data_IF_232228520065
#
_entry.id   IF_232228520065
#
_cell.length_a   1.000
_cell.length_b   1.000
_cell.length_c   1.000
_cell.angle_alpha   90.00
_cell.angle_beta   90.00
_cell.angle_gamma   90.00
#
_symmetry.space_group_name_H-M   'P 1'
#
loop_
_entity.id
_entity.type
_entity.pdbx_description
1 polymer ?
#
# COMPACT_ATOMS: atom_id res chain seq x y z
N UNK A 1 -15.73 -8.60 14.64
CA UNK A 1 -15.70 -7.54 13.36
C UNK A 1 -14.35 -7.03 13.38
N UNK A 2 -13.54 -6.41 13.93
CA UNK A 2 -12.11 -6.51 13.76
C UNK A 2 -11.34 -7.18 12.87
N UNK A 3 -11.42 -8.41 13.12
CA UNK A 3 -10.79 -9.35 11.94
C UNK A 3 -11.05 -9.09 10.95
N UNK A 4 -12.48 -9.16 10.41
CA UNK A 4 -12.91 -8.97 9.33
C UNK A 4 -12.42 -7.44 8.38
N UNK A 5 -12.20 -6.30 9.62
CA UNK A 5 -12.09 -5.29 8.72
C UNK A 5 -10.60 -4.79 8.08
N UNK A 6 -10.05 -5.97 8.87
CA UNK A 6 -8.15 -6.08 8.69
C UNK A 6 -8.31 -7.18 7.77
N UNK A 7 -9.19 -8.09 7.59
CA UNK A 7 -9.24 -8.91 6.16
C UNK A 7 -9.71 -8.40 5.05
N UNK A 8 -10.77 -7.29 5.19
CA UNK A 8 -10.73 -6.39 3.59
C UNK A 8 -10.08 -5.13 3.46
N UNK A 9 -9.56 -4.71 4.45
CA UNK A 9 -8.30 -4.14 4.01
C UNK A 9 -7.12 -4.80 3.10
N UNK A 10 -6.48 -5.75 4.03
CA UNK A 10 -5.61 -6.87 3.44
C UNK A 10 -5.87 -7.63 2.27
N UNK A 11 -6.89 -7.92 1.79
CA UNK A 11 -7.56 -8.48 0.72
C UNK A 11 -7.24 -8.24 -0.79
N UNK A 12 -7.11 -6.44 -0.93
CA UNK A 12 -6.97 -6.18 -2.09
C UNK A 12 -5.41 -6.32 -2.12
N UNK A 13 -4.73 -6.07 -1.40
CA UNK A 13 -3.13 -6.49 -0.89
C UNK A 13 -2.41 -7.96 -2.07
N UNK A 14 -3.49 -9.17 -0.65
CA UNK A 14 -3.23 -10.48 -0.96
C UNK A 14 -3.85 -10.86 -2.85
N UNK A 15 -4.84 -10.33 -3.21
CA UNK A 15 -5.39 -10.87 -4.09
C UNK A 15 -4.57 -10.10 -5.70
N UNK A 16 -4.08 -8.63 -5.10
CA UNK A 16 -2.90 -7.94 -6.22
C UNK A 16 -1.66 -9.28 -6.59
N UNK A 17 -1.04 -9.80 -5.51
CA UNK A 17 0.15 -10.69 -5.11
C UNK A 17 -0.29 -12.10 -5.98
N UNK A 18 -1.47 -12.40 -5.63
CA UNK A 18 -2.12 -13.50 -6.77
C UNK A 18 -2.44 -13.53 -7.79
N UNK A 19 -2.97 -11.90 -8.13
CA UNK A 19 -3.17 -11.87 -9.52
C UNK A 19 -1.96 -11.79 -10.40
N UNK A 20 -0.90 -11.01 -9.69
CA UNK A 20 0.35 -10.30 -10.72
C UNK A 20 1.23 -11.43 -11.28
N UNK A 21 1.36 -12.99 -10.31
CA UNK A 21 1.71 -13.63 -10.56
C UNK A 21 1.06 -14.91 -11.42
N UNK A 22 0.04 -15.41 -11.20
CA UNK A 22 -0.97 -15.82 -12.39
C UNK A 22 -1.65 -15.02 -13.49
N UNK A 23 -1.44 -13.59 -13.71
CA UNK A 23 -2.03 -12.96 -14.73
C UNK A 23 -1.15 -13.33 -15.92
N UNK A 24 -2.41 -13.95 -17.07
CA UNK A 24 -1.72 -14.13 -18.48
C UNK A 24 -2.30 -12.55 -18.79
N UNK A 25 -1.42 -11.78 -19.47
CA UNK A 25 -0.63 -10.61 -19.87
C UNK A 25 -1.86 -10.11 -20.85
N UNK A 26 -2.37 -11.40 -21.93
CA UNK A 26 -3.24 -11.16 -22.99
C UNK A 26 -5.14 -11.27 -22.42
N UNK A 27 -5.21 -11.40 -21.39
CA UNK A 27 -6.82 -11.49 -21.17
C UNK A 27 -7.49 -9.41 -21.36
N UNK A 28 -8.80 -9.74 -21.55
CA UNK A 28 -9.51 -8.52 -21.51
C UNK A 28 -9.17 -7.63 -20.01
N UNK A 29 -9.22 -8.93 -18.84
CA UNK A 29 -9.71 -8.59 -17.56
C UNK A 29 -8.30 -8.16 -17.17
N UNK A 30 -7.52 -8.15 -17.41
CA UNK A 30 -5.66 -7.65 -16.94
C UNK A 30 -6.06 -6.71 -16.85
N UNK A 31 -6.15 -5.69 -18.10
CA UNK A 31 -6.08 -4.31 -18.47
C UNK A 31 -7.25 -3.57 -16.87
N UNK A 32 -8.29 -3.94 -16.43
CA UNK A 32 -9.08 -3.78 -15.73
C UNK A 32 -8.64 -3.72 -14.64
N UNK A 33 -7.81 -4.55 -13.57
CA UNK A 33 -7.07 -4.71 -12.43
C UNK A 33 -6.23 -4.01 -13.00
N UNK A 34 -5.31 -3.69 -13.78
CA UNK A 34 -4.01 -2.89 -13.89
C UNK A 34 -4.36 -1.84 -13.24
N UNK A 35 -5.29 -0.76 -13.96
CA UNK A 35 -5.22 0.12 -13.88
C UNK A 35 -6.61 0.53 -12.59
N UNK A 36 -7.27 -0.47 -12.05
CA UNK A 36 -7.82 -0.40 -11.19
C UNK A 36 -6.80 -0.17 -9.61
N UNK A 37 -5.17 -1.09 -9.90
CA UNK A 37 -3.94 -0.96 -8.89
C UNK A 37 -3.75 -0.02 -9.13
N UNK A 38 -3.52 1.01 -10.17
CA UNK A 38 -2.58 1.54 -10.38
C UNK A 38 -3.02 3.11 -9.65
N UNK A 39 -4.51 3.23 -9.42
CA UNK A 39 -5.11 4.22 -8.75
C UNK A 39 -5.28 4.05 -7.20
N UNK A 40 -5.27 2.38 -6.91
CA UNK A 40 -5.28 2.22 -5.34
C UNK A 40 -4.35 2.50 -4.68
N UNK A 41 -3.11 2.19 -5.83
CA UNK A 41 -1.62 2.53 -5.08
C UNK A 41 -1.63 4.25 -4.24
N UNK A 42 -1.67 4.83 -5.44
CA UNK A 42 -1.10 6.39 -5.01
C UNK A 42 -2.53 6.43 -3.73
N UNK A 43 -3.89 6.36 -4.02
CA UNK A 43 -4.32 6.36 -2.91
C UNK A 43 -4.70 5.87 -1.60
N UNK A 44 -3.53 4.67 -1.75
CA UNK A 44 -3.12 4.34 -0.27
C UNK A 44 -1.71 5.14 0.01
N UNK A 45 -0.74 5.61 -0.56
CA UNK A 45 0.24 6.50 -0.49
C UNK A 45 -0.33 7.52 0.43
N UNK A 46 -1.15 8.43 -0.24
CA UNK A 46 -1.95 9.83 0.27
C UNK A 46 -2.61 9.14 1.65
N UNK A 47 -3.06 8.42 2.39
CA UNK A 47 -3.63 7.88 3.17
C UNK A 47 -2.50 7.72 3.90
N UNK A 48 -1.18 6.88 3.49
CA UNK A 48 -0.15 6.91 4.81
C UNK A 48 0.48 8.59 4.73
N UNK A 49 0.52 9.59 3.57
CA UNK A 49 0.93 10.67 3.87
C UNK A 49 0.13 11.22 5.29
N UNK A 50 -1.23 11.23 5.38
CA UNK A 50 -1.91 11.75 5.76
C UNK A 50 -1.96 11.05 7.13
N UNK A 51 -1.60 9.77 7.28
CA UNK A 51 -1.12 9.38 9.12
C UNK A 51 -0.07 9.49 9.31
N UNK A 52 0.91 10.21 8.68
CA UNK A 52 2.18 10.30 9.19
C UNK A 52 2.03 11.79 9.30
N UNK A 53 1.29 12.93 9.10
CA UNK A 53 1.05 14.21 9.42
C UNK A 53 -0.22 14.36 11.09
N UNK A 54 -0.96 13.28 10.66
CA UNK A 54 -1.71 12.81 12.28
C UNK A 54 -0.59 12.47 12.99
N UNK A 55 0.33 11.51 13.15
CA UNK A 55 1.49 11.36 14.00
C UNK A 55 1.99 12.51 14.45
N UNK A 56 2.68 13.23 13.32
CA UNK A 56 3.12 14.28 13.69
C UNK A 56 2.42 15.46 14.85
N UNK A 57 1.06 15.64 14.62
CA UNK A 57 0.40 16.42 15.37
C UNK A 57 0.02 15.39 16.61
N UNK A 58 -0.41 14.24 16.32
CA UNK A 58 -0.14 13.56 18.13
C UNK A 58 0.64 13.71 18.78
N UNK A 59 2.13 13.88 18.07
CA UNK A 59 3.65 14.18 19.04
C UNK A 59 3.61 15.03 19.63
N UNK A 60 3.00 16.30 19.38
CA UNK A 60 2.91 17.26 20.67
C UNK A 60 2.23 16.64 21.97
N UNK A 61 0.92 15.91 21.93
CA UNK A 61 0.92 15.67 22.80
C UNK A 61 1.28 14.47 24.15
N UNK A 62 2.07 13.71 23.29
CA UNK A 62 3.15 12.53 24.08
C UNK A 62 4.10 13.13 24.83
N UNK A 63 4.89 14.71 24.20
CA UNK A 63 5.65 14.99 24.52
C UNK A 63 5.11 16.45 25.57
N UNK A 64 4.06 16.48 26.14
CA UNK A 64 3.48 17.21 26.77
C UNK A 64 2.83 16.09 28.39
N UNK A 65 2.68 15.14 27.97
CA UNK A 65 2.83 13.97 28.89
C UNK A 65 3.69 13.03 29.04
N UNK A 66 5.19 12.91 28.83
CA UNK A 66 5.90 11.85 27.99
C UNK A 66 6.37 10.57 29.67
N UNK A 67 5.64 10.54 30.32
CA UNK A 67 5.38 10.09 31.13
C UNK A 67 4.02 8.69 31.26
N UNK A 68 3.38 9.20 30.24
CA UNK A 68 1.79 7.93 30.17
C UNK A 68 2.94 7.23 28.79
N UNK A 69 3.07 6.30 29.43
CA UNK A 69 3.63 4.87 28.56
C UNK A 69 2.46 4.06 27.67
N UNK A 70 1.27 4.66 27.93
CA UNK A 70 -0.32 4.32 26.69
C UNK A 70 -0.08 5.51 25.44
N UNK A 71 0.47 6.55 25.65
CA UNK A 71 0.08 7.58 24.75
C UNK A 71 1.13 7.29 23.57
N UNK A 72 2.24 6.94 24.67
CA UNK A 72 3.49 6.53 23.63
C UNK A 72 3.53 5.01 22.84
N UNK A 73 3.11 3.96 23.83
CA UNK A 73 2.60 2.93 22.69
C UNK A 73 1.63 3.12 21.43
N UNK A 74 0.59 3.85 22.08
CA UNK A 74 -0.39 4.68 20.65
C UNK A 74 0.41 5.20 19.67
N UNK A 75 1.29 6.10 20.12
CA UNK A 75 2.00 6.87 18.86
C UNK A 75 3.17 6.18 17.89
N UNK A 76 4.03 4.72 18.99
CA UNK A 76 4.45 3.79 18.57
C UNK A 76 4.14 2.92 17.43
N UNK A 77 2.73 2.78 17.83
CA UNK A 77 1.94 1.44 16.78
C UNK A 77 1.85 2.46 15.47
N UNK A 78 1.29 3.49 15.89
CA UNK A 78 0.39 4.28 14.56
C UNK A 78 1.83 4.47 13.46
N UNK A 79 3.03 4.89 14.15
CA UNK A 79 4.04 4.99 13.08
C UNK A 79 4.64 3.34 13.05
N UNK A 80 4.90 2.67 13.44
CA UNK A 80 4.97 1.30 12.88
C UNK A 80 4.06 1.05 11.60
N UNK A 81 2.89 1.03 12.31
CA UNK A 81 1.54 0.72 10.94
C UNK A 81 2.03 1.42 9.70
N UNK A 82 2.27 2.96 9.52
CA UNK A 82 2.64 3.95 8.96
C UNK A 82 3.37 3.05 8.02
N UNK A 83 5.00 2.66 8.47
CA UNK A 83 6.18 2.17 8.08
C UNK A 83 5.49 0.64 7.36
N UNK A 84 4.83 -0.26 8.10
CA UNK A 84 4.49 -1.22 7.29
C UNK A 84 3.54 -0.96 5.43
N UNK A 85 2.60 -0.30 6.12
CA UNK A 85 2.06 0.36 4.81
C UNK A 85 3.12 0.96 3.62
N UNK A 86 3.85 1.99 4.18
CA UNK A 86 4.68 2.14 3.05
C UNK A 86 5.74 1.39 2.51
N UNK A 87 6.26 0.27 2.93
CA UNK A 87 6.83 -0.75 2.68
C UNK A 87 5.72 -2.49 1.63
N UNK A 88 4.51 -1.89 2.29
CA UNK A 88 3.74 -3.13 1.32
C UNK A 88 3.50 -2.22 -0.18
N UNK A 89 3.12 -1.00 -0.23
CA UNK A 89 2.84 -0.21 -1.10
C UNK A 89 4.17 -0.11 -2.53
N UNK A 90 5.47 0.06 -1.35
CA UNK A 90 6.26 -0.19 -2.41
C UNK A 90 6.42 -1.40 -3.02
N UNK A 91 6.47 -2.66 -2.08
CA UNK A 91 6.49 -3.56 -3.03
C UNK A 91 5.88 -3.99 -4.20
N UNK A 92 4.67 -3.25 -3.79
CA UNK A 92 3.47 -3.16 -4.88
C UNK A 92 4.15 -2.76 -5.99
N UNK A 93 3.93 -1.53 -5.91
CA UNK A 93 4.69 -0.61 -6.47
C UNK A 93 5.57 -0.67 -7.65
N UNK A 94 6.97 -1.26 -6.94
CA UNK A 94 7.98 -2.29 -7.54
C UNK A 94 7.60 -3.50 -8.62
N UNK A 95 6.54 -4.10 -8.25
CA UNK A 95 6.33 -5.04 -9.24
C UNK A 95 5.04 -4.28 -10.56
N UNK A 96 4.60 -3.38 -9.81
CA UNK A 96 3.80 -2.93 -11.67
C UNK A 96 4.62 -1.90 -12.47
N UNK A 97 5.66 -1.53 -11.94
CA UNK A 97 6.78 -1.25 -12.59
C UNK A 97 7.39 -2.10 -13.29
N UNK A 98 8.02 -3.29 -13.28
CA UNK A 98 8.74 -4.27 -13.51
C UNK A 98 7.69 -4.60 -14.84
N UNK A 99 6.01 -4.68 -14.45
CA UNK A 99 5.38 -5.20 -15.75
C UNK A 99 5.22 -3.69 -16.87
N UNK A 100 4.92 -2.95 -16.45
CA UNK A 100 4.90 -1.64 -17.51
C UNK A 100 6.21 -1.91 -18.44
N UNK A 101 7.05 -1.81 -18.00
CA UNK A 101 8.97 -2.35 -18.37
C UNK A 101 8.65 -3.77 -19.56
N UNK A 102 8.13 -4.77 -18.76
CA UNK A 102 7.89 -5.64 -19.83
C UNK A 102 7.15 -5.63 -21.03
N UNK A 103 5.90 -5.03 -20.65
CA UNK A 103 4.76 -4.66 -22.03
C UNK A 103 5.96 -3.59 -22.49
N UNK A 104 6.42 -2.65 -22.19
CA UNK A 104 7.07 -1.73 -23.38
C UNK A 104 8.08 -2.62 -24.06
N UNK A 105 8.57 -3.66 -23.60
CA UNK A 105 9.91 -4.36 -24.08
C UNK A 105 9.34 -5.50 -25.45
N UNK A 106 8.03 -5.36 -25.05
CA UNK A 106 7.54 -6.89 -26.11
C UNK A 106 6.69 -5.69 -26.75
N UNK A 107 6.38 -4.84 -27.25
CA UNK A 107 5.59 -3.53 -27.77
C UNK A 107 7.08 -3.26 -28.85
N UNK A 108 8.13 -3.13 -28.28
CA UNK A 108 9.44 -3.03 -29.36
C UNK A 108 10.00 -4.00 -29.98
N UNK A 109 9.80 -5.23 -29.48
CA UNK A 109 9.93 -6.20 -30.54
C UNK A 109 9.27 -6.88 -31.29
N UNK A 110 7.88 -6.40 -31.14
CA UNK A 110 6.86 -6.66 -32.19
C UNK A 110 6.39 -5.55 -33.20
N UNK A 111 6.72 -4.32 -33.03
CA UNK A 111 7.14 -3.48 -34.42
C UNK A 111 8.34 -3.14 -34.87
#
# INVERSE_FOLDING_TARGET
MEKFFILLLLSPYFYFFHWIEKADKNRKYFAFFYYFYWIYLPLWALFSIAFTVFSFLIFNIVLKNPADLTIWGIWFLLVFLSLVNDWKIYACLKRMFKLKQENKTRTSINS
#
